data_IF_929872107474
#
_entry.id   IF_929872107474
#
_cell.length_a   1.000
_cell.length_b   1.000
_cell.length_c   1.000
_cell.angle_alpha   90.00
_cell.angle_beta   90.00
_cell.angle_gamma   90.00
#
_symmetry.space_group_name_H-M   'P 1'
#
loop_
_entity.id
_entity.type
_entity.pdbx_description
1 polymer ?
#
# COMPACT_ATOMS: atom_id res chain seq x y z
N UNK A 1 25.54 17.05 10.35
CA UNK A 1 25.17 17.50 9.38
C UNK A 1 23.72 17.01 9.27
N UNK A 2 22.56 18.63 8.00
CA UNK A 2 21.33 17.89 8.14
C UNK A 2 21.21 16.49 7.17
N UNK A 3 20.21 15.89 7.29
CA UNK A 3 20.11 14.84 6.36
C UNK A 3 19.67 15.34 4.97
N UNK A 4 20.43 14.35 3.75
CA UNK A 4 20.31 15.21 2.22
C UNK A 4 19.48 14.81 1.75
N UNK A 5 18.52 13.42 2.02
CA UNK A 5 17.68 12.68 1.62
C UNK A 5 16.33 12.68 2.80
N UNK A 6 15.49 13.31 1.95
CA UNK A 6 13.90 13.53 2.71
C UNK A 6 12.68 12.56 2.01
N UNK A 7 12.50 11.51 2.83
CA UNK A 7 11.56 10.23 2.11
C UNK A 7 10.05 11.07 2.40
N UNK A 8 9.22 10.91 1.44
CA UNK A 8 8.15 11.65 1.64
C UNK A 8 6.92 10.98 1.37
N UNK A 9 5.70 10.50 2.62
CA UNK A 9 4.78 9.73 2.06
C UNK A 9 3.57 10.89 1.67
N UNK A 10 2.95 11.01 0.46
CA UNK A 10 2.07 11.33 -0.44
C UNK A 10 0.78 10.88 -1.08
N UNK A 11 -0.31 11.00 -0.44
CA UNK A 11 -1.86 10.40 -0.16
C UNK A 11 -2.39 10.88 -1.45
N UNK A 12 -3.23 10.48 -2.03
CA UNK A 12 -4.14 10.60 -3.20
C UNK A 12 -4.67 12.43 -3.17
N UNK A 13 -4.75 12.22 -2.02
CA UNK A 13 -5.06 14.38 -1.69
C UNK A 13 -3.64 15.52 -1.82
N UNK A 14 -2.73 14.61 -2.83
CA UNK A 14 -1.58 15.42 -3.01
C UNK A 14 -1.07 16.52 -2.38
N UNK A 15 0.07 17.26 -2.78
CA UNK A 15 0.65 18.37 -1.96
C UNK A 15 -0.23 18.70 -0.98
N UNK A 16 -1.36 19.02 -1.01
CA UNK A 16 -2.37 19.51 -0.05
C UNK A 16 -2.57 18.74 1.14
N UNK A 17 -2.97 17.57 1.16
CA UNK A 17 -2.86 16.88 2.50
C UNK A 17 -1.14 16.79 3.18
N UNK A 18 -0.18 17.43 2.45
CA UNK A 18 1.43 17.09 3.30
C UNK A 18 1.08 17.90 3.95
N UNK A 19 1.85 17.59 5.25
CA UNK A 19 1.89 18.39 6.70
C UNK A 19 3.02 19.75 6.24
N UNK A 20 3.60 20.88 6.88
CA UNK A 20 4.12 21.92 6.91
C UNK A 20 5.67 21.28 6.50
N UNK A 21 6.26 20.55 7.21
CA UNK A 21 7.28 19.79 6.99
C UNK A 21 7.82 19.32 5.93
N UNK A 22 7.09 18.85 5.66
CA UNK A 22 6.82 17.90 4.04
C UNK A 22 7.11 19.09 2.74
N UNK A 23 5.71 19.67 2.74
CA UNK A 23 5.83 20.69 1.83
C UNK A 23 7.10 21.65 1.62
N UNK A 24 7.65 22.03 3.24
CA UNK A 24 9.38 22.73 3.49
C UNK A 24 10.24 22.09 2.53
N UNK A 25 10.31 20.84 2.51
CA UNK A 25 10.85 19.84 2.70
C UNK A 25 11.31 19.61 0.51
N UNK A 26 9.91 19.53 0.36
CA UNK A 26 9.76 19.53 -1.25
C UNK A 26 10.13 21.21 -1.59
N UNK A 27 9.61 22.35 -1.46
CA UNK A 27 9.90 23.54 -1.51
C UNK A 27 11.74 24.06 -1.67
N UNK A 28 12.61 23.47 -1.26
CA UNK A 28 13.85 23.45 -1.11
C UNK A 28 14.68 22.40 -1.68
N UNK A 29 14.11 21.14 -1.95
CA UNK A 29 14.64 20.01 -2.74
C UNK A 29 15.40 20.82 -4.06
N UNK A 30 16.12 19.79 -4.56
CA UNK A 30 16.88 20.14 -5.76
C UNK A 30 16.26 19.16 -7.06
N UNK A 31 16.33 18.03 -6.18
CA UNK A 31 15.40 17.04 -7.04
C UNK A 31 14.14 16.47 -6.12
N UNK A 32 13.53 15.72 -7.00
CA UNK A 32 12.35 14.97 -6.56
C UNK A 32 12.10 13.30 -7.34
N UNK A 33 12.11 12.78 -6.55
CA UNK A 33 12.41 11.21 -7.80
C UNK A 33 10.62 10.66 -7.02
N UNK A 34 9.95 9.83 -7.52
CA UNK A 34 9.00 9.64 -7.78
C UNK A 34 7.84 8.36 -8.59
N UNK A 35 7.20 7.94 -8.56
CA UNK A 35 6.27 7.55 -9.81
C UNK A 35 5.82 8.53 -10.72
N UNK A 36 5.57 8.72 -11.62
CA UNK A 36 4.92 9.33 -12.65
C UNK A 36 3.39 9.94 -12.12
N UNK A 37 2.59 8.91 -11.31
CA UNK A 37 1.09 9.34 -10.50
C UNK A 37 1.84 10.32 -9.40
N UNK A 38 2.73 10.05 -8.56
CA UNK A 38 2.97 10.88 -7.79
C UNK A 38 3.75 12.15 -8.08
N UNK A 39 4.45 12.66 -8.79
CA UNK A 39 4.96 13.80 -9.37
C UNK A 39 4.03 14.16 -9.69
N UNK A 40 3.07 14.08 -10.67
CA UNK A 40 1.85 14.61 -11.02
C UNK A 40 0.88 15.11 -9.88
N UNK A 41 1.23 14.99 -8.69
CA UNK A 41 0.38 15.34 -7.82
C UNK A 41 1.17 17.13 -7.32
N UNK A 42 2.18 17.34 -7.47
CA UNK A 42 3.30 17.75 -7.19
C UNK A 42 2.62 19.25 -7.84
N UNK A 43 2.09 20.67 -7.60
CA UNK A 43 1.49 22.10 -8.26
C UNK A 43 3.18 22.16 -8.39
N UNK A 44 2.80 23.13 -9.56
CA UNK A 44 3.98 24.29 -10.54
C UNK A 44 4.72 25.11 -9.29
N UNK A 45 4.64 24.94 -8.21
CA UNK A 45 5.52 25.99 -7.29
C UNK A 45 6.64 24.85 -6.69
N UNK A 46 6.40 23.75 -6.73
CA UNK A 46 7.56 22.83 -6.81
C UNK A 46 8.23 23.12 -8.28
N UNK A 47 9.72 23.76 -7.81
CA UNK A 47 10.49 24.07 -8.92
C UNK A 47 12.02 22.44 -9.06
N UNK A 48 12.06 21.97 -8.59
CA UNK A 48 13.00 20.61 -8.34
C UNK A 48 12.66 20.04 -9.46
N UNK A 49 13.60 19.49 -9.87
CA UNK A 49 13.37 18.70 -10.73
C UNK A 49 12.96 17.59 -10.54
N UNK A 50 12.55 17.14 -11.45
CA UNK A 50 11.10 15.93 -11.48
C UNK A 50 11.91 14.63 -12.58
N UNK A 51 11.96 13.97 -11.57
CA UNK A 51 12.65 12.22 -11.91
C UNK A 51 11.52 11.02 -11.92
N UNK A 52 11.50 9.97 -12.64
CA UNK A 52 10.65 9.09 -12.64
C UNK A 52 11.94 7.48 -12.30
N UNK A 53 10.99 7.26 -11.56
CA UNK A 53 11.92 5.65 -11.22
C UNK A 53 12.34 4.64 -12.26
N UNK A 54 13.77 4.60 -12.67
CA UNK A 54 14.09 3.70 -14.03
C UNK A 54 12.77 2.63 -13.85
N UNK A 55 13.07 2.01 -15.06
CA UNK A 55 12.86 0.66 -15.61
C UNK A 55 13.92 -0.34 -16.10
N UNK A 56 14.58 -1.45 -15.51
CA UNK A 56 13.73 -1.94 -14.18
C UNK A 56 13.91 -1.07 -12.85
N UNK A 57 13.23 -1.21 -11.95
CA UNK A 57 13.10 -0.16 -10.66
C UNK A 57 14.64 -0.79 -9.96
N UNK A 58 14.92 0.55 -9.71
CA UNK A 58 17.28 0.40 -8.99
C UNK A 58 16.85 1.94 -7.80
N UNK A 59 17.40 2.10 -6.81
CA UNK A 59 17.88 3.14 -6.26
C UNK A 59 18.91 3.59 -6.79
N UNK A 60 19.62 3.09 -7.71
CA UNK A 60 21.01 3.95 -8.20
C UNK A 60 21.07 5.12 -7.94
N UNK A 61 19.97 5.36 -8.75
CA UNK A 61 19.55 7.23 -9.34
C UNK A 61 19.80 7.77 -8.78
N UNK A 62 19.27 7.76 -6.99
CA UNK A 62 19.10 8.56 -5.82
C UNK A 62 20.20 8.11 -5.43
N UNK A 63 21.00 7.31 -5.36
CA UNK A 63 22.41 7.35 -4.92
C UNK A 63 23.07 8.22 -5.36
N UNK A 64 23.25 8.43 -6.46
CA UNK A 64 24.10 9.19 -6.98
C UNK A 64 23.92 10.57 -6.88
N UNK A 65 22.64 10.79 -6.17
CA UNK A 65 22.45 11.97 -5.65
C UNK A 65 23.13 12.63 -4.17
N UNK A 66 23.73 12.07 -3.61
CA UNK A 66 23.98 12.32 -2.25
C UNK A 66 24.56 13.13 -1.94
N UNK A 67 24.27 14.36 -1.25
CA UNK A 67 24.98 15.27 -1.12
C UNK A 67 24.28 16.75 -1.60
N UNK A 68 23.21 16.62 -2.15
CA UNK A 68 22.13 17.43 -2.52
C UNK A 68 20.53 17.18 -2.23
N UNK A 69 20.09 18.35 -1.71
CA UNK A 69 19.14 18.40 -1.27
C UNK A 69 18.05 17.34 -1.97
N UNK A 70 17.62 16.70 -1.56
CA UNK A 70 16.97 15.16 -2.45
C UNK A 70 15.40 14.75 -1.95
N UNK A 71 14.33 14.89 -2.52
CA UNK A 71 13.11 14.20 -1.76
C UNK A 71 12.99 13.25 -2.47
N UNK A 72 12.09 12.07 -2.12
CA UNK A 72 11.67 11.20 -2.74
C UNK A 72 10.77 10.91 -2.36
N UNK A 73 9.51 10.33 -2.96
CA UNK A 73 7.89 10.36 -2.91
C UNK A 73 7.77 9.06 -2.90
N UNK A 74 6.73 8.61 -1.70
CA UNK A 74 5.98 7.38 -1.91
C UNK A 74 4.84 7.57 -1.67
N UNK A 75 4.04 6.89 -1.95
CA UNK A 75 2.28 6.19 -1.95
C UNK A 75 2.28 6.36 0.40
N UNK A 76 1.50 7.00 0.67
CA UNK A 76 0.90 6.51 1.88
C UNK A 76 2.48 6.46 3.00
N UNK A 77 2.30 5.63 3.50
CA UNK A 77 3.31 5.58 4.91
C UNK A 77 5.08 4.75 4.28
N UNK A 78 5.65 5.53 4.00
CA UNK A 78 7.05 5.20 3.08
C UNK A 78 7.57 4.08 3.67
N UNK A 79 7.57 3.61 5.03
CA UNK A 79 8.03 2.50 5.86
C UNK A 79 7.42 1.38 5.36
N UNK A 80 5.80 0.78 5.22
CA UNK A 80 5.06 0.10 4.75
C UNK A 80 5.10 0.11 3.95
N UNK A 81 5.78 -1.20 2.95
CA UNK A 81 5.79 -1.48 1.55
C UNK A 81 6.14 -0.47 0.45
N UNK A 82 7.05 0.49 1.43
CA UNK A 82 7.39 1.40 0.54
C UNK A 82 8.59 1.44 0.06
N UNK A 83 9.41 2.57 -0.71
CA UNK A 83 10.55 2.44 -1.16
C UNK A 83 11.18 3.09 -0.03
N UNK A 84 10.82 3.41 1.33
CA UNK A 84 11.64 3.86 2.34
C UNK A 84 11.75 3.09 3.21
N UNK A 85 11.54 1.99 3.24
CA UNK A 85 12.14 0.40 3.66
C UNK A 85 13.02 0.10 2.82
N UNK A 86 13.20 0.66 1.40
CA UNK A 86 14.29 0.10 1.07
C UNK A 86 15.69 0.92 0.86
N UNK A 87 15.07 2.19 0.59
CA UNK A 87 16.51 3.34 0.90
C UNK A 87 16.79 2.79 2.45
N UNK A 88 15.96 2.63 3.21
CA UNK A 88 16.47 2.51 4.71
C UNK A 88 17.97 1.84 4.86
N UNK A 89 18.02 0.16 3.65
CA UNK A 89 18.76 -0.59 4.02
C UNK A 89 20.40 -0.29 3.31
N UNK A 90 20.10 0.83 2.62
CA UNK A 90 21.14 1.39 1.92
C UNK A 90 21.77 3.22 2.25
N UNK A 91 21.00 3.77 3.38
CA UNK A 91 21.34 5.42 3.40
C UNK A 91 20.96 4.87 5.45
N UNK A 92 22.27 5.55 5.57
CA UNK A 92 21.77 5.64 6.77
C UNK A 92 21.19 6.45 7.83
N UNK A 93 20.16 6.07 8.51
CA UNK A 93 19.40 7.05 9.58
C UNK A 93 19.73 8.42 9.52
N UNK A 94 21.27 8.72 10.17
CA UNK A 94 21.76 10.37 9.98
C UNK A 94 21.37 10.94 8.71
N UNK A 95 21.70 9.94 7.49
CA UNK A 95 21.47 10.84 6.08
C UNK A 95 19.86 11.22 5.84
N UNK A 96 19.08 10.14 6.35
CA UNK A 96 17.32 10.38 5.86
C UNK A 96 16.53 10.51 6.74
N UNK A 97 15.67 11.28 6.55
CA UNK A 97 14.60 12.12 6.92
C UNK A 97 13.18 11.41 6.64
N UNK A 98 12.37 11.15 6.95
CA UNK A 98 11.21 10.11 7.38
C UNK A 98 10.02 10.52 7.04
N UNK A 99 9.35 11.47 6.20
CA UNK A 99 8.18 12.10 6.73
C UNK A 99 6.72 11.01 6.18
N UNK A 100 6.21 10.38 7.04
CA UNK A 100 4.84 9.64 6.69
C UNK A 100 3.28 10.77 6.74
N UNK A 101 2.88 9.82 5.40
CA UNK A 101 1.62 10.13 5.59
C UNK A 101 0.67 8.69 5.72
N UNK A 102 -0.39 9.36 6.13
CA UNK A 102 -1.40 7.88 6.56
C UNK A 102 -1.43 6.79 5.32
N UNK A 103 -0.96 5.23 5.79
CA UNK A 103 -1.30 4.68 5.03
C UNK A 103 -2.54 3.96 4.59
N UNK A 104 -2.90 3.20 3.25
CA UNK A 104 -3.96 2.84 2.78
C UNK A 104 -4.94 2.67 3.70
N UNK A 105 -3.87 1.22 4.75
CA UNK A 105 -4.39 0.53 5.81
C UNK A 105 -4.89 1.24 6.88
N UNK A 106 -4.35 2.60 7.13
CA UNK A 106 -4.99 3.34 7.92
C UNK A 106 -6.37 3.92 7.64
N UNK A 107 -6.34 4.74 6.12
CA UNK A 107 -7.41 5.46 5.79
C UNK A 107 -8.54 3.84 5.45
N UNK A 108 -8.57 2.72 5.06
CA UNK A 108 -9.24 1.80 4.82
C UNK A 108 -9.92 1.34 6.52
N UNK A 109 -9.28 1.65 7.07
CA UNK A 109 -9.43 1.07 8.46
C UNK A 109 -10.62 2.22 8.85
N UNK A 110 -9.76 3.44 8.95
CA UNK A 110 -11.06 4.33 9.13
C UNK A 110 -12.46 4.55 8.51
N UNK A 111 -12.24 4.30 7.42
CA UNK A 111 -13.52 4.25 6.49
C UNK A 111 -14.85 3.01 7.10
N UNK A 112 -13.95 2.16 7.69
CA UNK A 112 -14.83 0.70 7.82
C UNK A 112 -15.00 1.22 9.30
N UNK A 113 -14.14 1.32 9.58
CA UNK A 113 -14.47 1.52 11.22
C UNK A 113 -13.77 0.21 12.53
N UNK A 114 -12.62 0.08 11.99
CA UNK A 114 -11.79 -1.36 12.54
C UNK A 114 -10.97 -0.28 12.89
N UNK A 115 -10.29 -0.77 14.02
CA UNK A 115 -9.28 -0.98 15.05
C UNK A 115 -8.03 -1.31 14.52
N UNK A 116 -7.20 -0.82 13.66
CA UNK A 116 -6.06 -1.13 13.17
C UNK A 116 -5.28 -2.72 14.03
N UNK A 117 -5.29 -2.36 15.20
CA UNK A 117 -4.83 -3.36 16.17
C UNK A 117 -5.72 -4.97 16.02
N UNK A 118 -6.97 -4.69 15.63
CA UNK A 118 -7.78 -5.71 15.02
C UNK A 118 -7.71 -6.63 14.01
N UNK A 119 -7.11 -5.79 12.74
CA UNK A 119 -6.98 -6.68 11.49
C UNK A 119 -5.91 -7.01 11.33
N UNK A 120 -5.44 -7.68 10.31
CA UNK A 120 -4.35 -8.34 9.90
C UNK A 120 -3.81 -7.51 8.35
N UNK A 121 -2.84 -6.70 8.21
CA UNK A 121 -2.30 -5.91 7.36
C UNK A 121 -1.62 -6.60 6.31
N UNK A 122 -1.73 -7.25 5.29
CA UNK A 122 -1.20 -7.99 3.91
C UNK A 122 -1.10 -7.10 2.82
N UNK A 123 -0.08 -7.66 1.73
CA UNK A 123 0.32 -7.42 0.47
C UNK A 123 0.30 -8.01 -0.46
N UNK A 124 -0.18 -8.18 -1.76
CA UNK A 124 -0.11 -9.12 -2.91
C UNK A 124 0.66 -7.98 -3.55
N UNK A 125 0.98 -7.23 -3.66
CA UNK A 125 2.20 -6.30 -4.85
C UNK A 125 3.13 -7.22 -5.03
N UNK A 126 3.88 -7.99 -5.78
CA UNK A 126 4.94 -8.47 -6.49
C UNK A 126 4.50 -9.78 -5.47
N UNK A 127 3.77 -10.48 -5.21
CA UNK A 127 3.56 -11.25 -4.12
C UNK A 127 2.27 -12.35 -4.30
N UNK A 128 2.29 -13.62 -4.21
CA UNK A 128 1.22 -14.88 -4.38
C UNK A 128 -0.09 -14.08 -3.61
N UNK A 129 -1.00 -14.05 -4.32
CA UNK A 129 -2.62 -14.25 -3.05
C UNK A 129 -2.59 -15.71 -2.32
N UNK A 130 -1.97 -16.63 -2.61
CA UNK A 130 -2.11 -17.65 -1.40
C UNK A 130 -1.31 -17.30 -0.77
N UNK A 131 -0.44 -16.56 -0.04
CA UNK A 131 -0.31 -16.00 1.43
C UNK A 131 -1.12 -15.52 2.16
N UNK A 132 -2.39 -15.08 1.64
CA UNK A 132 -3.60 -14.91 2.70
C UNK A 132 -3.94 -16.02 3.24
N UNK A 133 -3.79 -17.39 3.26
CA UNK A 133 -4.24 -18.34 3.49
C UNK A 133 -3.86 -18.85 4.77
N UNK A 134 -2.72 -18.27 5.37
CA UNK A 134 -2.25 -18.42 6.58
C UNK A 134 -3.40 -17.27 7.32
N UNK A 135 -3.72 -17.07 7.14
CA UNK A 135 -4.69 -15.49 7.72
C UNK A 135 -6.36 -16.09 7.94
N UNK A 136 -6.67 -17.03 6.94
CA UNK A 136 -8.02 -17.56 6.78
C UNK A 136 -8.47 -17.99 7.92
N UNK A 137 -9.34 -17.40 8.81
CA UNK A 137 -10.64 -18.26 9.79
C UNK A 137 -11.56 -17.08 9.73
N UNK A 138 -12.70 -18.18 10.40
CA UNK A 138 -14.10 -16.98 10.87
C UNK A 138 -13.65 -16.28 11.73
N UNK A 139 -14.39 -15.14 11.30
CA UNK A 139 -14.11 -13.50 11.57
C UNK A 139 -13.04 -12.95 11.89
N UNK A 140 -11.96 -13.10 11.23
CA UNK A 140 -10.93 -12.69 10.64
C UNK A 140 -11.20 -11.07 9.93
N UNK A 141 -10.61 -10.25 10.07
CA UNK A 141 -10.65 -8.66 9.39
C UNK A 141 -9.21 -8.39 8.35
N UNK A 142 -9.23 -8.75 7.36
CA UNK A 142 -7.97 -8.67 6.43
C UNK A 142 -7.86 -7.21 5.93
N UNK A 143 -7.27 -6.21 5.71
CA UNK A 143 -6.81 -5.57 4.68
C UNK A 143 -5.23 -5.94 3.91
N UNK A 144 -5.71 -5.98 2.56
CA UNK A 144 -4.63 -6.47 1.52
C UNK A 144 -4.96 -5.03 0.20
N UNK A 145 -3.49 -4.87 0.14
CA UNK A 145 -3.00 -4.41 -0.72
C UNK A 145 -3.27 -4.77 -2.28
N UNK A 146 -3.53 -4.58 -3.15
CA UNK A 146 -4.02 -5.21 -4.04
C UNK A 146 -2.60 -4.42 -5.42
N UNK A 147 -2.01 -5.51 -6.29
CA UNK A 147 -1.20 -5.12 -6.92
C UNK A 147 -2.11 -4.23 -7.96
N UNK A 148 -3.29 -4.89 -8.80
CA UNK A 148 -4.01 -3.71 -10.14
C UNK A 148 -5.60 -4.34 -9.45
N UNK A 149 -5.94 -4.32 -10.44
CA UNK A 149 -7.60 -4.35 -10.65
C UNK A 149 -8.07 -6.04 -11.11
N UNK A 150 -7.41 -7.14 -11.07
CA UNK A 150 -7.34 -8.00 -11.27
C UNK A 150 -7.31 -8.98 -9.84
N UNK A 151 -6.99 -7.80 -8.84
CA UNK A 151 -6.62 -8.69 -7.48
C UNK A 151 -7.84 -9.03 -6.75
N UNK A 152 -8.83 -8.35 -6.74
CA UNK A 152 -9.84 -8.19 -6.48
C UNK A 152 -11.06 -9.93 -6.65
N UNK A 153 -10.55 -10.14 -8.00
CA UNK A 153 -11.24 -11.31 -8.57
C UNK A 153 -10.37 -12.61 -7.81
N UNK A 154 -8.86 -12.39 -8.02
CA UNK A 154 -7.82 -13.66 -7.77
C UNK A 154 -8.17 -13.58 -6.24
N UNK A 155 -8.93 -12.92 -5.09
CA UNK A 155 -8.90 -12.80 -3.83
C UNK A 155 -10.24 -13.85 -3.33
N UNK A 156 -11.30 -12.91 -4.51
CA UNK A 156 -12.57 -14.20 -4.55
C UNK A 156 -12.82 -15.38 -5.08
N UNK A 157 -11.74 -15.52 -5.97
CA UNK A 157 -12.20 -16.99 -5.42
C UNK A 157 -10.92 -17.37 -5.17
N UNK A 158 -9.57 -17.29 -4.43
CA UNK A 158 -9.39 -17.99 -3.70
C UNK A 158 -9.83 -18.01 -2.07
N UNK A 159 -10.91 -17.21 -1.89
CA UNK A 159 -11.62 -17.25 -0.24
C UNK A 159 -12.65 -18.43 -0.55
N UNK A 160 -13.43 -18.39 -1.94
CA UNK A 160 -14.46 -19.63 -2.44
C UNK A 160 -13.71 -20.97 -2.10
N UNK A 161 -12.82 -20.92 -3.16
CA UNK A 161 -11.87 -22.31 -2.98
C UNK A 161 -11.55 -22.62 -1.59
N UNK A 162 -11.22 -21.89 -0.36
CA UNK A 162 -11.11 -21.83 1.03
C UNK A 162 -12.29 -22.58 1.63
N UNK A 163 -13.51 -22.33 1.17
CA UNK A 163 -14.80 -22.54 2.01
C UNK A 163 -15.01 -21.36 2.56
N UNK A 164 -14.76 -19.99 2.44
CA UNK A 164 -14.66 -18.41 2.62
C UNK A 164 -15.65 -17.98 1.91
N UNK A 165 -16.37 -18.72 0.94
CA UNK A 165 -16.87 -17.66 -0.22
C UNK A 165 -18.22 -16.78 0.61
N UNK A 166 -19.05 -16.95 1.68
CA UNK A 166 -19.84 -16.32 2.37
C UNK A 166 -19.04 -14.63 2.78
N UNK A 167 -17.94 -14.62 2.87
CA UNK A 167 -17.04 -13.15 3.60
C UNK A 167 -17.47 -12.08 2.23
N UNK A 168 -17.34 -10.86 3.32
CA UNK A 168 -17.74 -10.28 2.55
C UNK A 168 -16.54 -9.32 2.22
N UNK A 169 -16.09 -8.83 0.90
CA UNK A 169 -15.25 -7.95 0.18
C UNK A 169 -16.02 -6.79 0.35
N UNK A 170 -15.20 -5.39 0.58
CA UNK A 170 -15.10 -4.59 0.21
C UNK A 170 -13.83 -3.68 -0.81
N UNK A 171 -13.74 -3.14 -1.63
CA UNK A 171 -12.70 -2.86 -2.75
C UNK A 171 -12.69 -1.60 -2.33
N UNK A 172 -12.00 -0.69 -1.76
CA UNK A 172 -11.69 0.81 -1.46
C UNK A 172 -10.46 1.20 -2.28
N UNK A 173 -11.16 2.32 -3.77
CA UNK A 173 -10.09 2.71 -4.87
C UNK A 173 -9.97 4.00 -3.98
N UNK A 174 -8.79 4.54 -4.88
CA UNK A 174 -8.13 5.90 -4.60
C UNK A 174 -8.01 6.97 -3.43
N UNK A 175 -7.98 5.85 -2.37
CA UNK A 175 -8.28 6.43 -1.03
C UNK A 175 -7.68 7.71 -0.05
N UNK A 176 -8.90 8.57 -0.35
CA UNK A 176 -7.75 9.66 0.52
C UNK A 176 -7.86 10.78 -0.59
N UNK A 177 -8.62 10.38 -1.94
CA UNK A 177 -8.47 11.32 -3.03
C UNK A 177 -9.84 11.86 -3.58
N UNK A 178 -9.88 12.47 -4.57
CA UNK A 178 -11.67 12.88 -5.21
C UNK A 178 -11.98 11.89 -5.73
N UNK A 179 -11.64 10.55 -6.27
CA UNK A 179 -11.66 9.51 -6.65
C UNK A 179 -12.03 8.39 -6.16
N UNK A 180 -12.05 8.63 -4.47
CA UNK A 180 -12.37 7.65 -3.68
C UNK A 180 -13.72 6.80 -3.49
N UNK A 181 -13.70 5.84 -4.24
CA UNK A 181 -15.15 4.79 -4.49
C UNK A 181 -14.83 3.51 -3.67
N UNK A 182 -15.84 3.20 -3.48
CA UNK A 182 -16.03 1.94 -2.20
C UNK A 182 -17.27 0.98 -3.49
N UNK A 183 -16.71 -0.39 -3.36
CA UNK A 183 -17.15 -1.18 -3.82
C UNK A 183 -17.54 -2.59 -2.81
N UNK A 184 -19.05 -3.14 -2.66
CA UNK A 184 -18.93 -3.96 -1.60
C UNK A 184 -19.52 -5.04 -2.27
N UNK A 185 -19.48 -6.69 -1.90
CA UNK A 185 -19.90 -7.84 -2.26
C UNK A 185 -19.67 -8.90 -1.48
N UNK A 186 -20.11 -10.12 -1.65
CA UNK A 186 -19.20 -11.42 -0.92
C UNK A 186 -18.54 -11.96 -1.96
N UNK A 187 -17.65 -12.79 -1.71
CA UNK A 187 -16.62 -13.29 -2.59
C UNK A 187 -17.62 -14.51 -3.64
N UNK A 188 -18.85 -14.78 -2.78
CA UNK A 188 -19.71 -15.95 -3.57
C UNK A 188 -20.11 -14.82 -5.19
N UNK A 189 -20.31 -13.95 -4.76
CA UNK A 189 -21.22 -12.96 -5.33
C UNK A 189 -20.10 -11.94 -6.63
N UNK A 190 -19.12 -12.34 -6.12
CA UNK A 190 -17.82 -11.61 -7.13
C UNK A 190 -18.43 -11.85 -8.66
N UNK A 191 -18.49 -11.26 -9.97
CA UNK A 191 -18.25 -10.99 -10.71
C UNK A 191 -17.74 -9.80 -11.45
N UNK A 192 -17.24 -9.93 -12.84
CA UNK A 192 -16.10 -8.85 -13.52
C UNK A 192 -17.03 -7.29 -13.24
N UNK A 193 -16.62 -7.06 -11.54
CA UNK A 193 -17.47 -5.62 -11.45
C UNK A 193 -15.24 -4.78 -11.68
N UNK A 194 -15.95 -4.02 -12.29
CA UNK A 194 -14.81 -2.78 -12.80
C UNK A 194 -14.27 -2.31 -11.68
N UNK A 195 -13.24 -2.11 -11.30
CA UNK A 195 -11.97 -1.47 -10.40
C UNK A 195 -10.66 -0.47 -10.97
N UNK A 196 -10.25 -0.09 -10.50
CA UNK A 196 -9.41 0.62 -10.20
C UNK A 196 -8.29 -0.28 -9.79
N UNK A 197 -7.24 0.18 -10.69
CA UNK A 197 -5.81 -0.42 -10.18
C UNK A 197 -5.48 0.36 -9.21
N UNK A 198 -5.90 1.52 -8.46
CA UNK A 198 -5.13 1.58 -7.05
C UNK A 198 -6.41 1.27 -6.33
N UNK A 199 -6.31 0.20 -5.56
CA UNK A 199 -7.31 0.41 -4.37
C UNK A 199 -6.39 -1.07 -3.57
N UNK A 200 -7.96 -1.26 -2.56
CA UNK A 200 -7.17 -2.34 -1.07
C UNK A 200 -8.58 -2.99 -1.15
N UNK A 201 -8.65 -4.36 -0.71
CA UNK A 201 -9.28 -4.77 -0.43
C UNK A 201 -9.55 -5.51 0.86
N UNK A 202 -10.81 -5.08 1.54
CA UNK A 202 -11.02 -5.08 2.55
C UNK A 202 -11.66 -6.74 2.98
N UNK A 203 -11.68 -7.88 3.76
CA UNK A 203 -12.17 -9.06 3.88
C UNK A 203 -12.85 -9.19 5.21
N UNK A 204 -14.08 -8.86 5.80
CA UNK A 204 -14.54 -9.29 6.70
C UNK A 204 -14.72 -11.18 6.40
N UNK A 205 -14.20 -11.92 7.06
CA UNK A 205 -14.16 -13.34 6.81
C UNK A 205 -15.12 -14.29 7.49
N UNK A 206 -16.23 -15.00 6.58
CA UNK A 206 -16.79 -15.47 7.45
C UNK A 206 -16.62 -17.25 6.58
N UNK A 207 -16.42 -18.18 7.43
CA UNK A 207 -16.72 -19.52 6.87
C UNK A 207 -17.74 -20.30 6.51
N UNK A 208 -18.27 -21.07 5.51
CA UNK A 208 -19.03 -21.67 5.20
C UNK A 208 -18.57 -23.56 5.68
N UNK A 209 -19.47 -24.45 5.81
CA UNK A 209 -19.42 -25.51 6.35
C UNK A 209 -18.18 -26.41 5.48
N UNK A 210 -17.63 -25.94 4.30
CA UNK A 210 -16.28 -26.55 3.94
C UNK A 210 -15.18 -26.53 3.95
N UNK A 211 -14.90 -24.98 5.03
CA UNK A 211 -14.04 -24.50 5.04
C UNK A 211 -12.59 -25.21 5.62
N UNK A 212 -11.72 -24.87 5.31
CA UNK A 212 -10.24 -25.54 6.00
C UNK A 212 -9.61 -24.74 6.30
N UNK A 213 -9.46 -23.95 7.40
CA UNK A 213 -8.31 -23.21 8.09
C UNK A 213 -6.89 -24.02 7.97
N UNK A 214 -6.09 -23.18 7.30
CA UNK A 214 -4.90 -23.97 7.72
C UNK A 214 -4.24 -23.69 9.45
N UNK A 215 -3.50 -24.32 9.95
CA UNK A 215 -3.17 -24.19 11.19
C UNK A 215 -2.35 -22.96 11.41
N UNK A 216 -2.03 -22.39 11.99
CA UNK A 216 -0.92 -21.51 12.09
C UNK A 216 -0.37 -21.71 13.12
N UNK A 217 -0.13 -23.15 13.92
CA UNK A 217 0.61 -23.56 14.64
C UNK A 217 1.75 -24.34 13.69
N UNK A 218 3.04 -24.63 13.46
CA UNK A 218 4.19 -24.75 13.11
C UNK A 218 3.84 -26.30 13.25
N UNK A 219 4.65 -27.43 12.12
CA UNK A 219 4.12 -29.12 12.33
C UNK A 219 2.85 -29.16 11.27
N UNK A 220 2.73 -28.71 10.05
CA UNK A 220 1.89 -29.69 8.96
C UNK A 220 2.30 -30.76 8.68
N UNK A 221 1.72 -31.54 8.66
CA UNK A 221 2.15 -33.35 8.25
C UNK A 221 2.76 -32.90 6.86
N UNK A 222 3.99 -33.84 6.51
CA UNK A 222 4.12 -33.40 5.55
C UNK A 222 3.36 -34.12 4.57
N UNK A 223 1.92 -34.35 4.43
CA UNK A 223 1.15 -34.83 3.58
C UNK A 223 -0.13 -33.46 2.93
N UNK A 224 0.37 -32.47 3.31
CA UNK A 224 -0.19 -31.39 3.24
C UNK A 224 -0.21 -29.74 2.35
#
# INVERSE_FOLDING_TARGET
MSPWLTVIGIGEDGFSGLGKNARRALLSATQVVGSQRQLDLLPACIRAERRTWPSPFSLAPVLALRGEPVCVLASGDPMLYGVGASLARVVAPSEMHVLPSPSSFSLAAARLGWALQDVTTLSVVARPVAALNAHLHNGARLLVLSNDASSPATIAALLRDRGFGPSRMTVLEHLGGPAERRVETRATEWHELPVADLNLVAIDCQADASAQPLSHIGGLPDSA
#
